data_IF_418737564727
#
_entry.id   IF_418737564727
#
_cell.length_a   1.000
_cell.length_b   1.000
_cell.length_c   1.000
_cell.angle_alpha   90.00
_cell.angle_beta   90.00
_cell.angle_gamma   90.00
#
_symmetry.space_group_name_H-M   'P 1'
#
loop_
_entity.id
_entity.type
_entity.pdbx_description
1 polymer ?
#
# COMPACT_ATOMS: atom_id res chain seq x y z
N UNK A 1 14.43 -25.75 7.01
CA UNK A 1 14.32 -24.54 6.04
C UNK A 1 14.17 -24.25 4.77
N UNK A 2 14.17 -25.36 4.11
CA UNK A 2 13.81 -24.77 2.74
C UNK A 2 11.77 -25.06 3.20
N UNK A 3 11.43 -25.09 3.41
CA UNK A 3 10.07 -25.28 3.33
C UNK A 3 9.52 -23.86 4.10
N UNK A 4 10.35 -23.62 5.36
CA UNK A 4 9.98 -22.20 5.80
C UNK A 4 9.94 -21.23 4.69
N UNK A 5 11.12 -20.99 4.25
CA UNK A 5 11.20 -19.80 3.00
C UNK A 5 10.03 -20.07 2.05
N UNK A 6 10.21 -21.18 1.51
CA UNK A 6 9.14 -21.60 0.67
C UNK A 6 7.33 -20.99 0.58
N UNK A 7 7.24 -21.69 2.34
CA UNK A 7 6.07 -20.73 2.76
C UNK A 7 5.73 -19.16 2.88
N UNK A 8 7.09 -18.52 3.18
CA UNK A 8 7.00 -17.09 2.97
C UNK A 8 6.93 -16.36 1.47
N UNK A 9 7.91 -17.00 0.82
CA UNK A 9 7.45 -16.82 -0.56
C UNK A 9 6.31 -17.15 -1.12
N UNK A 10 5.82 -18.18 -1.00
CA UNK A 10 4.49 -18.72 -1.59
C UNK A 10 3.21 -17.43 -0.98
N UNK A 11 3.41 -17.21 0.45
CA UNK A 11 2.49 -16.22 1.09
C UNK A 11 3.07 -14.81 1.08
N UNK A 12 3.69 -14.64 -0.11
CA UNK A 12 3.94 -13.03 -0.54
C UNK A 12 3.51 -12.87 -1.75
N UNK A 13 3.11 -14.17 -3.22
CA UNK A 13 2.45 -13.92 -4.13
C UNK A 13 1.08 -13.06 -4.31
N UNK A 14 1.22 -12.41 -5.15
CA UNK A 14 -0.35 -11.65 -5.54
C UNK A 14 -1.82 -12.62 -5.69
N UNK A 15 -1.62 -14.06 -5.74
CA UNK A 15 -2.24 -14.92 -5.96
C UNK A 15 -2.86 -15.35 -4.39
N UNK A 16 -2.03 -15.31 -3.72
CA UNK A 16 -2.19 -15.35 -2.43
C UNK A 16 -3.25 -14.85 -1.84
N UNK A 17 -2.79 -13.45 -1.55
CA UNK A 17 -3.71 -12.23 -1.41
C UNK A 17 -4.93 -11.73 -2.68
N UNK A 18 -4.75 -12.74 -3.51
CA UNK A 18 -6.06 -12.13 -4.31
C UNK A 18 -6.88 -13.23 -4.03
N UNK A 19 -6.36 -14.58 -3.61
CA UNK A 19 -7.69 -15.51 -2.96
C UNK A 19 -8.19 -15.06 -1.55
N UNK A 20 -7.97 -14.06 -0.92
CA UNK A 20 -8.14 -13.29 0.01
C UNK A 20 -9.19 -11.87 0.04
N UNK A 21 -9.02 -11.29 -1.47
CA UNK A 21 -9.35 -9.55 -1.42
C UNK A 21 -10.35 -9.94 -2.56
N UNK A 22 -10.25 -10.63 -3.47
CA UNK A 22 -11.48 -10.95 -5.12
C UNK A 22 -12.17 -11.13 -4.52
N UNK A 23 -13.40 -10.87 -4.94
CA UNK A 23 -14.93 -10.35 -4.83
C UNK A 23 -15.67 -10.15 -3.29
N UNK A 24 -14.31 -9.72 -2.29
CA UNK A 24 -14.61 -9.35 -1.18
C UNK A 24 -14.51 -8.13 -0.46
N UNK A 25 -13.56 -6.84 -2.06
CA UNK A 25 -13.20 -5.94 -1.70
C UNK A 25 -12.79 -5.23 -3.25
N UNK A 26 -12.70 -3.98 -3.55
CA UNK A 26 -12.27 -3.44 -4.82
C UNK A 26 -10.68 -3.39 -4.91
N UNK A 27 -10.20 -3.78 -4.16
CA UNK A 27 -8.61 -3.36 -3.85
C UNK A 27 -7.74 -4.54 -4.71
N UNK A 28 -8.27 -5.35 -4.94
CA UNK A 28 -7.45 -5.75 -6.36
C UNK A 28 -7.92 -4.83 -7.71
N UNK A 29 -8.43 -4.57 -8.32
CA UNK A 29 -9.36 -4.27 -9.07
C UNK A 29 -8.54 -2.49 -9.25
N UNK A 30 -8.45 -2.00 -8.04
CA UNK A 30 -7.83 -0.63 -8.14
C UNK A 30 -6.11 -0.87 -8.16
N UNK A 31 -5.67 -1.62 -7.26
CA UNK A 31 -4.22 -2.20 -8.07
C UNK A 31 -3.57 -2.54 -8.87
N UNK A 32 -4.74 -3.22 -9.77
CA UNK A 32 -4.50 -3.34 -11.84
C UNK A 32 -4.84 -2.29 -12.30
N UNK A 33 -5.80 -1.55 -12.21
CA UNK A 33 -5.65 -0.06 -12.22
C UNK A 33 -4.35 0.69 -12.44
N UNK A 34 -3.96 0.86 -11.29
CA UNK A 34 -2.54 1.58 -10.58
C UNK A 34 -1.48 1.67 -11.64
N UNK A 35 -0.34 2.57 -11.95
CA UNK A 35 0.61 2.84 -12.32
C UNK A 35 1.59 1.17 -11.70
N UNK A 36 1.32 0.76 -10.85
CA UNK A 36 2.41 -0.21 -9.95
C UNK A 36 2.22 -1.53 -10.77
N UNK A 37 0.87 -1.46 -11.19
CA UNK A 37 0.57 -2.53 -12.24
C UNK A 37 0.81 -2.60 -13.79
N UNK A 38 -0.14 -1.32 -13.85
CA UNK A 38 -0.51 -1.22 -15.57
C UNK A 38 0.41 0.17 -15.91
N UNK A 39 2.14 0.40 -16.11
CA UNK A 39 2.84 1.38 -16.48
C UNK A 39 3.38 1.15 -17.93
N UNK A 40 3.78 2.81 -18.51
CA UNK A 40 3.84 2.62 -19.56
C UNK A 40 5.06 2.30 -20.42
N UNK A 41 5.90 2.00 -18.94
CA UNK A 41 7.35 1.45 -19.20
C UNK A 41 7.94 0.16 -19.81
N UNK A 42 6.45 -0.87 -19.52
CA UNK A 42 6.64 -1.99 -19.44
C UNK A 42 8.28 -2.93 -18.01
N UNK A 43 7.79 -2.01 -17.26
CA UNK A 43 8.71 -2.23 -15.87
C UNK A 43 8.42 -3.17 -15.04
N UNK A 44 8.35 -4.55 -14.45
CA UNK A 44 8.11 -5.11 -13.54
C UNK A 44 7.58 -4.69 -13.07
N UNK A 45 6.06 -4.98 -12.69
CA UNK A 45 5.00 -4.70 -11.74
C UNK A 45 5.41 -4.82 -10.46
N UNK A 46 5.06 -3.49 -9.37
CA UNK A 46 5.51 -4.17 -8.03
C UNK A 46 4.25 -5.14 -7.65
N UNK A 47 4.48 -6.05 -6.71
CA UNK A 47 3.59 -7.04 -6.03
C UNK A 47 2.83 -6.18 -4.66
N UNK A 48 1.60 -7.38 -4.48
CA UNK A 48 1.01 -6.50 -3.06
C UNK A 48 2.22 -6.55 -2.10
N UNK A 49 3.09 -7.68 -1.88
CA UNK A 49 4.32 -7.79 -1.32
C UNK A 49 4.93 -6.85 -1.22
N UNK A 50 5.53 -6.20 -2.20
CA UNK A 50 6.81 -4.97 -2.48
C UNK A 50 6.39 -3.91 -1.59
N UNK A 51 4.90 -3.59 -1.39
CA UNK A 51 4.06 -2.75 -0.70
C UNK A 51 3.95 -3.06 0.54
N UNK A 52 3.65 -3.75 0.68
CA UNK A 52 2.66 -4.37 2.22
C UNK A 52 3.37 -5.42 3.12
N UNK A 53 4.33 -6.03 2.14
CA UNK A 53 4.87 -7.13 3.70
C UNK A 53 6.55 -5.86 3.70
N UNK A 54 7.12 -5.85 4.64
CA UNK A 54 8.28 -5.57 5.58
C UNK A 54 9.59 -6.27 4.67
N UNK A 55 10.43 -5.69 4.26
CA UNK A 55 12.04 -6.82 3.20
C UNK A 55 12.64 -7.25 4.99
N UNK A 56 12.78 -6.52 5.81
CA UNK A 56 13.21 -7.13 7.40
C UNK A 56 12.58 -8.23 8.13
N UNK A 57 13.27 -8.71 8.52
CA UNK A 57 12.71 -10.80 9.18
C UNK A 57 11.83 -10.41 10.34
N UNK A 58 12.11 -9.53 11.22
CA UNK A 58 11.45 -8.86 12.57
C UNK A 58 10.50 -8.74 12.13
N UNK A 59 10.20 -7.59 11.14
CA UNK A 59 8.42 -6.51 10.99
C UNK A 59 7.54 -7.41 10.07
N UNK A 60 8.59 -8.12 8.81
CA UNK A 60 7.58 -9.07 8.26
C UNK A 60 7.21 -10.10 9.09
N UNK A 61 7.73 -10.78 9.91
CA UNK A 61 7.17 -12.13 11.09
C UNK A 61 5.66 -11.00 11.72
N UNK A 62 5.53 -9.87 12.49
CA UNK A 62 4.81 -9.46 12.88
C UNK A 62 3.76 -9.27 12.31
N UNK A 63 3.94 -8.28 10.76
CA UNK A 63 3.14 -8.09 10.14
C UNK A 63 2.28 -9.65 9.65
N UNK A 64 2.80 -10.90 9.66
CA UNK A 64 2.38 -11.93 9.25
C UNK A 64 1.56 -12.64 10.13
N UNK A 65 2.38 -12.68 11.39
CA UNK A 65 1.06 -12.67 12.74
C UNK A 65 -0.25 -11.71 12.99
N UNK A 66 0.04 -10.74 12.71
CA UNK A 66 -0.95 -10.00 12.42
C UNK A 66 -2.15 -9.77 11.69
N UNK A 67 -1.73 -10.41 9.95
CA UNK A 67 -1.77 -10.48 9.49
C UNK A 67 -3.35 -12.05 9.27
N UNK A 68 -2.77 -12.79 9.75
CA UNK A 68 -3.91 -13.86 10.65
C UNK A 68 -5.44 -13.96 11.29
N UNK A 69 -5.57 -12.30 11.60
CA UNK A 69 -6.45 -11.44 12.10
C UNK A 69 -7.94 -11.39 10.66
N UNK A 70 -6.86 -11.60 9.21
CA UNK A 70 -7.33 -11.26 8.31
C UNK A 70 -8.17 -12.48 7.59
N UNK A 71 -7.13 -13.31 7.53
CA UNK A 71 -7.57 -15.23 7.48
C UNK A 71 -9.31 -15.33 8.37
N UNK A 72 -9.25 -14.78 9.58
CA UNK A 72 -10.52 -14.98 10.54
C UNK A 72 -11.68 -14.33 10.14
N UNK A 73 -11.31 -12.99 9.32
CA UNK A 73 -12.53 -11.79 9.35
C UNK A 73 -12.92 -12.27 7.61
N UNK A 74 -11.94 -13.51 6.89
CA UNK A 74 -12.65 -14.14 5.90
C UNK A 74 -13.52 -15.16 6.13
N UNK A 75 -12.70 -16.14 6.97
CA UNK A 75 -13.03 -17.25 6.79
C UNK A 75 -14.45 -17.21 7.61
N UNK A 76 -14.77 -16.29 8.45
CA UNK A 76 -16.16 -15.91 8.95
C UNK A 76 -17.25 -14.99 8.27
N UNK A 77 -16.88 -14.32 7.22
CA UNK A 77 -17.35 -13.66 6.37
C UNK A 77 -17.82 -12.22 6.62
N UNK A 78 -16.92 -11.71 7.73
CA UNK A 78 -17.59 -10.46 8.67
C UNK A 78 -17.27 -9.01 7.84
N UNK A 79 -15.92 -9.31 6.59
CA UNK A 79 -15.86 -7.80 5.84
C UNK A 79 -16.40 -8.75 4.52
N UNK A 80 -17.25 -7.74 3.68
CA UNK A 80 -17.83 -7.75 2.40
C UNK A 80 -17.77 -6.83 1.87
N UNK A 81 -18.15 -6.99 0.89
CA UNK A 81 -17.95 -5.73 -0.43
C UNK A 81 -19.12 -5.02 -0.01
N UNK A 82 -20.17 -5.25 0.64
CA UNK A 82 -21.30 -4.64 0.87
C UNK A 82 -20.82 -3.92 2.34
N UNK A 83 -20.27 -3.84 3.33
CA UNK A 83 -19.52 -3.46 4.29
C UNK A 83 -18.39 -2.95 4.22
N UNK A 84 -17.30 -3.37 3.39
CA UNK A 84 -15.98 -2.57 3.05
C UNK A 84 -15.69 -1.03 2.91
N UNK A 85 -16.62 -0.70 2.04
CA UNK A 85 -16.09 0.73 1.50
C UNK A 85 -16.73 1.78 2.81
N UNK A 86 -17.85 1.14 3.44
CA UNK A 86 -18.31 2.12 4.21
C UNK A 86 -17.81 2.17 6.05
N UNK A 87 -17.73 0.31 6.34
CA UNK A 87 -17.23 0.41 7.67
C UNK A 87 -16.22 0.44 7.80
N UNK A 88 -15.15 -0.45 6.84
CA UNK A 88 -14.04 -1.14 7.13
C UNK A 88 -12.53 -0.30 6.29
N UNK A 89 -12.66 0.26 5.14
CA UNK A 89 -11.73 0.81 4.15
C UNK A 89 -11.04 1.97 5.12
N UNK A 90 -11.92 3.14 5.13
CA UNK A 90 -11.28 4.34 6.51
C UNK A 90 -10.57 3.87 7.22
N UNK A 91 -10.94 3.20 8.45
CA UNK A 91 -9.95 2.51 9.68
C UNK A 91 -9.02 1.69 8.97
N UNK A 92 -8.83 0.87 7.59
CA UNK A 92 -7.91 -0.38 7.34
C UNK A 92 -7.04 1.05 6.35
N UNK A 93 -7.30 1.86 5.64
CA UNK A 93 -6.74 2.83 4.74
C UNK A 93 -5.94 3.93 6.13
N UNK A 94 -6.23 4.21 6.97
CA UNK A 94 -6.01 4.85 7.99
C UNK A 94 -4.39 4.35 9.07
N UNK A 95 -5.18 3.43 8.87
CA UNK A 95 -3.85 2.04 9.38
C UNK A 95 -2.88 2.13 9.03
N UNK A 96 -2.86 1.62 7.55
CA UNK A 96 -1.55 1.42 6.50
C UNK A 96 -1.07 2.78 6.39
N UNK A 97 -1.88 4.03 6.18
CA UNK A 97 -1.15 5.32 6.42
C UNK A 97 -0.22 5.32 7.00
N UNK A 98 -0.38 5.55 8.38
CA UNK A 98 0.24 5.74 9.33
C UNK A 98 1.01 4.63 9.38
N UNK A 99 1.32 3.32 9.07
CA UNK A 99 2.74 2.91 9.32
C UNK A 99 3.19 3.16 8.02
N UNK A 100 3.10 3.65 7.08
CA UNK A 100 3.68 4.30 5.73
C UNK A 100 4.33 5.52 6.40
N UNK A 101 3.92 6.35 7.52
CA UNK A 101 4.07 7.39 7.51
C UNK A 101 5.06 7.57 8.90
N UNK A 102 5.29 6.55 10.03
CA UNK A 102 5.89 6.24 11.13
C UNK A 102 7.32 5.27 10.60
N UNK A 103 7.22 4.64 9.29
CA UNK A 103 8.06 4.30 9.05
C UNK A 103 9.04 4.78 7.76
N UNK A 104 8.78 5.99 7.32
CA UNK A 104 9.35 6.94 6.75
C UNK A 104 8.99 6.11 5.33
N UNK A 105 8.23 5.64 4.77
CA UNK A 105 7.28 5.24 3.66
C UNK A 105 8.95 4.27 2.82
N UNK A 106 9.17 3.68 4.50
CA UNK A 106 10.30 2.24 3.84
C UNK A 106 10.13 1.58 2.33
N UNK A 107 9.06 0.83 2.09
CA UNK A 107 9.01 -0.05 1.00
C UNK A 107 8.84 0.54 0.06
N UNK A 108 8.09 1.75 -0.39
CA UNK A 108 8.11 3.30 -1.04
C UNK A 108 9.95 2.87 -1.43
N UNK A 109 10.77 3.12 -0.40
CA UNK A 109 12.32 3.50 -0.68
C UNK A 109 12.89 2.51 -1.06
N UNK A 110 12.95 1.15 -0.95
CA UNK A 110 13.42 -0.32 -1.52
C UNK A 110 13.41 -0.08 -3.17
N UNK A 111 12.44 0.90 -4.24
CA UNK A 111 12.48 0.87 -5.36
C UNK A 111 12.62 2.69 -5.91
N UNK A 112 12.28 3.17 -5.03
CA UNK A 112 12.46 4.84 -5.47
C UNK A 112 13.33 5.10 -4.36
N UNK A 113 14.56 5.36 -4.37
CA UNK A 113 15.95 6.84 -3.76
C UNK A 113 15.60 8.23 -4.46
N UNK A 114 15.14 8.93 -3.44
CA UNK A 114 15.06 10.34 -3.55
C UNK A 114 16.52 10.89 -4.33
N UNK A 115 17.69 10.51 -3.72
CA UNK A 115 18.93 11.02 -4.64
C UNK A 115 19.45 10.75 -5.84
N UNK A 116 18.43 9.37 -6.48
CA UNK A 116 18.44 9.37 -7.54
C UNK A 116 17.05 9.71 -8.97
N UNK A 117 16.63 10.19 -8.01
CA UNK A 117 15.45 11.26 -8.89
C UNK A 117 15.80 12.01 -9.80
N UNK A 118 15.77 11.97 -11.48
CA UNK A 118 15.63 13.53 -12.04
C UNK A 118 15.04 14.22 -11.45
N UNK A 119 15.60 14.95 -11.29
CA UNK A 119 14.65 16.25 -10.84
C UNK A 119 14.36 17.89 -11.89
N UNK A 120 15.40 17.11 -12.67
CA UNK A 120 15.16 18.44 -13.96
C UNK A 120 14.01 17.54 -15.48
N UNK A 121 13.80 16.15 -15.19
CA UNK A 121 12.37 15.58 -15.78
C UNK A 121 11.34 16.16 -14.95
N UNK A 122 10.90 16.52 -14.21
CA UNK A 122 9.66 16.66 -13.05
C UNK A 122 9.36 18.14 -13.03
N UNK A 123 7.83 18.69 -12.76
CA UNK A 123 7.35 19.69 -13.01
C UNK A 123 8.54 20.72 -11.40
N UNK A 124 8.42 21.66 -11.85
CA UNK A 124 8.99 22.72 -11.05
C UNK A 124 8.24 22.63 -9.53
N UNK A 125 6.97 22.18 -9.12
CA UNK A 125 6.53 22.21 -8.04
C UNK A 125 6.97 20.58 -7.45
N UNK A 126 7.09 19.35 -8.34
CA UNK A 126 7.35 18.09 -7.81
C UNK A 126 8.87 17.99 -7.57
N UNK A 127 9.68 18.76 -8.40
CA UNK A 127 10.98 18.69 -8.06
C UNK A 127 11.25 19.55 -7.08
N UNK A 128 10.79 20.83 -6.65
CA UNK A 128 11.52 21.20 -5.12
C UNK A 128 10.58 20.52 -4.03
N UNK A 129 9.39 20.06 -3.97
CA UNK A 129 8.87 18.93 -2.94
C UNK A 129 9.61 18.06 -2.48
N UNK A 130 9.96 17.17 -3.39
CA UNK A 130 11.07 16.36 -3.48
C UNK A 130 12.60 16.41 -2.79
N UNK A 131 13.22 17.69 -3.46
CA UNK A 131 14.65 18.01 -3.06
C UNK A 131 14.10 18.67 -1.49
N UNK A 132 13.12 19.10 -1.06
CA UNK A 132 12.43 19.60 0.23
C UNK A 132 11.95 18.74 0.86
N UNK A 133 11.73 17.44 0.85
CA UNK A 133 10.85 16.70 1.67
C UNK A 133 11.65 16.34 3.21
N UNK A 134 12.31 15.87 2.88
CA UNK A 134 13.55 15.61 4.01
C UNK A 134 13.62 16.58 4.92
N UNK A 135 13.97 17.75 5.19
CA UNK A 135 13.53 19.50 6.02
C UNK A 135 12.36 19.44 6.37
N UNK A 136 11.48 18.83 5.59
CA UNK A 136 10.05 18.71 6.42
C UNK A 136 9.50 17.82 7.09
N UNK A 137 10.04 16.73 7.31
CA UNK A 137 10.11 15.24 7.67
C UNK A 137 8.38 15.22 6.93
N UNK A 138 8.36 15.06 5.61
CA UNK A 138 7.85 14.12 4.96
C UNK A 138 8.02 12.98 4.06
N UNK A 139 7.02 12.16 3.97
CA UNK A 139 7.31 10.76 3.81
C UNK A 139 6.55 10.47 2.44
N UNK A 140 6.53 9.48 1.62
CA UNK A 140 6.47 9.46 0.11
C UNK A 140 4.54 9.86 0.09
N UNK A 141 3.73 9.06 1.43
CA UNK A 141 2.38 9.06 1.39
C UNK A 141 1.78 10.09 2.04
N UNK A 142 3.06 11.11 2.38
CA UNK A 142 1.66 12.50 2.99
C UNK A 142 1.42 13.24 1.35
N UNK A 143 2.00 12.84 0.16
CA UNK A 143 1.89 12.95 -1.13
C UNK A 143 1.36 12.58 -2.04
N UNK A 144 1.89 11.14 -2.07
CA UNK A 144 1.21 10.06 -2.79
C UNK A 144 0.23 9.46 -2.53
N UNK A 145 -0.26 9.91 -1.42
CA UNK A 145 -1.91 9.00 -0.95
C UNK A 145 -2.74 8.28 -2.02
N UNK A 146 -2.69 7.70 -1.94
CA UNK A 146 -4.15 6.83 -2.81
C UNK A 146 -3.19 6.19 -4.36
N UNK A 147 -1.76 6.23 -3.86
CA UNK A 147 -1.02 5.62 -5.58
C UNK A 147 -1.14 4.52 -6.21
N UNK A 148 -2.50 3.57 -5.25
CA UNK A 148 -2.43 2.11 -5.83
C UNK A 148 -3.85 2.07 -5.29
N UNK A 149 -4.42 2.43 -4.58
CA UNK A 149 -5.79 2.19 -3.83
C UNK A 149 -6.41 3.80 -3.88
N UNK A 150 -7.89 3.59 -4.02
CA UNK A 150 -8.98 4.52 -4.00
C UNK A 150 -9.00 5.17 -2.10
N UNK A 151 -8.51 6.55 -2.12
CA UNK A 151 -8.54 6.97 -1.05
C UNK A 151 -9.95 7.04 -0.50
N UNK A 152 -10.37 6.47 0.45
CA UNK A 152 -11.77 6.75 1.32
C UNK A 152 -12.57 8.00 1.31
N UNK A 153 -13.58 7.92 0.87
CA UNK A 153 -14.65 8.82 0.98
C UNK A 153 -14.87 9.53 1.93
N UNK A 154 -14.45 11.34 2.34
CA UNK A 154 -14.59 12.11 3.22
C UNK A 154 -15.87 11.00 4.08
N UNK A 155 -16.04 11.06 5.41
CA UNK A 155 -17.79 11.49 6.01
C UNK A 155 -17.98 12.34 5.75
N UNK A 156 -19.07 12.53 5.45
CA UNK A 156 -20.46 13.18 4.43
C UNK A 156 -20.52 14.82 5.36
N UNK A 157 -19.97 15.01 6.29
CA UNK A 157 -19.62 16.32 6.82
C UNK A 157 -18.50 17.64 6.37
N UNK A 158 -17.48 17.35 5.35
CA UNK A 158 -16.46 17.95 5.19
C UNK A 158 -16.75 18.21 3.67
N UNK A 159 -17.59 17.47 2.82
CA UNK A 159 -17.41 18.42 1.50
C UNK A 159 -18.27 19.68 1.38
N UNK A 160 -18.02 20.56 2.35
CA UNK A 160 -18.22 22.02 1.98
C UNK A 160 -17.70 22.91 3.62
N UNK A 161 -15.95 22.88 2.48
CA UNK A 161 -15.22 23.75 3.07
C UNK A 161 -13.82 23.66 2.47
N UNK A 162 -13.95 23.82 0.79
CA UNK A 162 -13.00 24.59 0.34
C UNK A 162 -13.13 24.89 -1.24
#
# INVERSE_FOLDING_TARGET
>A
MAAFHWTMDYTNRNQFCYGCHIGMDTIVEEYQASIHFKNTKGVVAATCSDCHVPREFVPKMALKIGATGDIFHMMRGTITLENFETEHRPRLAQKVTDEYKTNDSKQCRYCHDVNKMDFENQSRNASRRHQTMAERGQTCIDCHAGIAHALPKPAATEAAAE
#
